data_IF_077165618838
#
_entry.id   IF_077165618838
#
_cell.length_a   1.000
_cell.length_b   1.000
_cell.length_c   1.000
_cell.angle_alpha   90.00
_cell.angle_beta   90.00
_cell.angle_gamma   90.00
#
_symmetry.space_group_name_H-M   'P 1'
#
loop_
_entity.id
_entity.type
_entity.pdbx_description
1 polymer ?
#
# COMPACT_ATOMS: atom_id res chain seq x y z
N UNK A 1 14.81 50.44 -30.90
CA UNK A 1 15.25 49.68 -32.47
C UNK A 1 17.14 50.25 -32.46
N UNK A 2 17.91 48.67 -32.77
CA UNK A 2 17.58 47.36 -32.86
C UNK A 2 18.69 46.55 -32.14
N UNK A 3 18.47 45.40 -31.19
CA UNK A 3 19.75 44.58 -30.72
C UNK A 3 18.95 43.51 -31.17
N UNK A 4 20.20 42.58 -32.23
CA UNK A 4 20.18 41.04 -33.04
C UNK A 4 21.70 41.31 -33.82
N UNK A 5 22.76 40.50 -33.79
CA UNK A 5 22.39 38.77 -33.35
C UNK A 5 23.78 38.58 -32.49
N UNK A 6 24.12 38.02 -31.50
CA UNK A 6 25.17 36.89 -30.97
C UNK A 6 24.57 35.39 -30.95
N UNK A 7 24.08 34.91 -31.88
CA UNK A 7 24.01 33.27 -32.37
C UNK A 7 25.71 33.00 -32.90
N UNK A 8 25.88 32.44 -31.92
CA UNK A 8 27.39 32.00 -32.49
C UNK A 8 28.39 31.28 -31.33
N UNK A 9 27.97 30.64 -30.52
CA UNK A 9 29.11 30.41 -29.15
C UNK A 9 28.37 29.15 -28.31
N UNK A 10 27.32 29.12 -28.27
CA UNK A 10 26.69 28.04 -27.63
C UNK A 10 27.16 26.94 -27.89
N UNK A 11 27.31 26.28 -29.44
CA UNK A 11 27.58 24.93 -29.38
C UNK A 11 28.48 24.40 -29.04
N UNK A 12 30.25 25.28 -28.77
CA UNK A 12 31.26 24.52 -28.73
C UNK A 12 31.72 25.30 -26.86
N UNK A 13 30.80 25.35 -26.02
CA UNK A 13 30.72 25.14 -25.01
C UNK A 13 30.02 23.87 -24.76
N UNK A 14 29.46 23.22 -25.08
CA UNK A 14 29.39 21.88 -24.75
C UNK A 14 30.12 20.77 -24.54
N UNK A 15 31.26 20.79 -25.48
CA UNK A 15 32.16 20.03 -25.63
C UNK A 15 33.23 20.03 -24.42
N UNK A 16 33.48 21.30 -24.36
CA UNK A 16 34.17 21.61 -23.20
C UNK A 16 33.75 21.50 -21.38
N UNK A 17 32.55 21.78 -21.45
CA UNK A 17 32.14 21.53 -20.10
C UNK A 17 32.40 20.20 -19.23
N UNK A 18 32.53 19.03 -20.17
CA UNK A 18 32.68 17.84 -19.75
C UNK A 18 34.28 17.47 -18.73
N UNK A 19 34.80 18.87 -19.32
CA UNK A 19 36.46 18.31 -18.99
C UNK A 19 37.37 19.46 -17.55
N UNK A 20 36.19 20.35 -17.80
CA UNK A 20 36.76 21.27 -16.01
C UNK A 20 36.29 21.34 -15.07
N UNK A 21 35.38 20.21 -14.49
CA UNK A 21 34.91 20.12 -12.92
C UNK A 21 34.04 21.71 -12.55
N UNK A 22 33.99 22.41 -13.67
CA UNK A 22 32.76 23.87 -13.03
C UNK A 22 31.67 22.67 -13.69
N UNK A 23 30.43 23.05 -12.46
CA UNK A 23 29.33 22.63 -12.51
C UNK A 23 28.23 23.82 -13.81
N UNK A 24 28.32 22.69 -14.45
CA UNK A 24 27.10 23.71 -16.01
C UNK A 24 25.70 23.31 -14.81
N UNK A 25 25.38 24.50 -15.06
CA UNK A 25 23.83 24.41 -14.12
C UNK A 25 23.04 23.47 -14.56
N UNK A 26 22.58 22.85 -13.61
CA UNK A 26 21.77 21.32 -14.14
C UNK A 26 20.83 21.76 -14.50
N UNK A 27 20.85 21.41 -16.02
CA UNK A 27 19.42 21.83 -16.39
C UNK A 27 17.94 20.74 -16.75
N UNK A 28 17.22 20.99 -16.15
CA UNK A 28 16.06 20.23 -15.81
C UNK A 28 14.52 20.41 -16.61
N UNK A 29 14.29 19.46 -17.29
CA UNK A 29 12.91 19.31 -17.88
C UNK A 29 11.50 19.72 -17.53
N UNK A 30 11.42 21.25 -18.25
CA UNK A 30 9.75 21.96 -17.48
C UNK A 30 8.40 21.41 -19.00
N UNK A 31 8.14 20.25 -18.33
CA UNK A 31 6.71 19.84 -19.61
C UNK A 31 5.45 21.08 -18.90
N UNK A 32 4.91 20.82 -19.95
CA UNK A 32 3.80 22.56 -20.31
C UNK A 32 2.84 22.22 -21.32
N UNK A 33 1.36 21.32 -21.19
CA UNK A 33 0.37 21.14 -22.34
C UNK A 33 1.31 20.55 -23.65
N UNK A 34 2.20 19.61 -23.32
CA UNK A 34 2.82 19.22 -24.47
C UNK A 34 4.19 19.55 -24.80
N UNK A 35 4.32 20.79 -24.26
CA UNK A 35 5.44 21.12 -24.30
C UNK A 35 6.87 20.93 -23.74
N UNK A 36 8.41 20.95 -23.83
CA UNK A 36 9.43 21.23 -23.18
C UNK A 36 9.89 22.19 -23.21
N UNK A 37 10.43 22.73 -21.99
CA UNK A 37 11.20 23.85 -21.57
C UNK A 37 12.66 23.72 -20.39
N UNK A 38 13.61 23.82 -20.93
CA UNK A 38 14.73 23.54 -20.25
C UNK A 38 15.21 24.76 -18.80
N UNK A 39 15.16 24.56 -17.42
CA UNK A 39 15.20 25.70 -16.55
C UNK A 39 16.05 25.13 -15.69
N UNK A 40 16.65 26.45 -15.14
CA UNK A 40 17.18 25.57 -14.26
C UNK A 40 17.32 25.39 -12.49
N UNK A 41 16.03 25.94 -11.96
CA UNK A 41 14.78 25.30 -10.87
C UNK A 41 13.44 25.32 -11.33
N UNK A 42 13.10 24.51 -9.88
CA UNK A 42 11.58 24.61 -9.75
C UNK A 42 10.88 25.27 -10.19
N UNK A 43 11.12 26.32 -9.44
CA UNK A 43 10.38 27.98 -9.34
C UNK A 43 10.13 28.38 -10.54
N UNK A 44 11.06 28.59 -11.66
CA UNK A 44 11.27 28.72 -12.94
C UNK A 44 10.08 27.44 -14.01
N UNK A 45 9.88 27.11 -13.26
CA UNK A 45 8.94 25.45 -14.40
C UNK A 45 7.77 25.95 -13.66
N UNK A 46 6.10 26.23 -14.84
CA UNK A 46 4.89 26.56 -14.47
C UNK A 46 3.88 25.79 -15.03
N UNK A 47 4.73 24.31 -14.86
CA UNK A 47 3.95 23.01 -15.26
C UNK A 47 4.73 22.05 -14.41
N UNK A 48 5.26 20.63 -14.87
CA UNK A 48 5.86 19.30 -14.18
C UNK A 48 7.18 19.38 -14.26
N UNK A 49 7.78 19.92 -13.51
CA UNK A 49 9.30 19.65 -13.22
C UNK A 49 10.18 18.75 -13.26
N UNK A 50 10.57 18.19 -14.06
CA UNK A 50 11.40 16.97 -14.26
C UNK A 50 13.10 16.57 -13.80
N UNK A 51 13.73 16.86 -12.37
CA UNK A 51 14.40 17.43 -12.30
C UNK A 51 15.71 16.75 -12.96
N UNK A 52 16.74 17.21 -12.91
CA UNK A 52 18.03 16.53 -13.94
C UNK A 52 17.76 15.59 -14.94
N UNK A 53 16.48 15.85 -15.68
CA UNK A 53 16.11 15.64 -17.05
C UNK A 53 16.37 16.42 -18.13
N UNK A 54 16.86 16.15 -19.30
CA UNK A 54 16.58 17.30 -20.58
C UNK A 54 15.42 17.20 -20.88
N UNK A 55 14.96 18.39 -22.07
CA UNK A 55 14.03 18.13 -23.13
C UNK A 55 14.01 16.57 -24.33
N UNK A 56 15.45 16.61 -24.42
CA UNK A 56 15.62 15.81 -25.42
C UNK A 56 15.33 14.08 -24.75
N UNK A 57 15.46 13.72 -23.75
CA UNK A 57 15.18 12.55 -22.56
C UNK A 57 13.54 12.37 -22.48
N UNK A 58 12.76 13.29 -22.46
CA UNK A 58 11.37 13.54 -22.13
C UNK A 58 10.36 13.57 -23.21
N UNK A 59 9.19 12.67 -23.02
CA UNK A 59 8.39 13.08 -24.14
C UNK A 59 7.53 13.93 -23.51
N UNK A 60 7.32 15.26 -23.23
CA UNK A 60 6.18 15.68 -22.64
C UNK A 60 5.23 15.81 -23.22
N UNK A 61 4.36 15.50 -24.87
CA UNK A 61 3.59 15.42 -25.61
C UNK A 61 2.41 13.68 -24.71
N UNK A 62 3.71 13.42 -24.42
CA UNK A 62 2.88 12.10 -22.98
C UNK A 62 3.05 12.15 -21.91
N UNK A 63 1.77 11.65 -20.67
CA UNK A 63 1.92 11.06 -19.19
C UNK A 63 1.73 9.77 -19.12
N UNK A 64 1.90 9.41 -18.21
CA UNK A 64 1.66 8.08 -17.35
C UNK A 64 0.41 8.43 -17.02
N UNK A 65 -0.19 7.47 -17.05
CA UNK A 65 -1.46 6.95 -15.89
C UNK A 65 -1.33 5.69 -15.53
N UNK A 66 -1.73 5.74 -14.60
CA UNK A 66 -1.93 4.51 -13.19
C UNK A 66 -3.68 3.81 -13.29
N UNK A 67 -3.41 2.80 -13.85
CA UNK A 67 -4.74 2.08 -13.51
C UNK A 67 -4.81 1.49 -11.76
N UNK A 68 -6.50 0.96 -12.05
CA UNK A 68 -6.51 0.33 -10.32
C UNK A 68 -5.75 -0.95 -10.23
N UNK A 69 -5.18 -1.60 -11.57
CA UNK A 69 -4.57 -3.16 -10.84
C UNK A 69 -2.64 -2.06 -10.97
N UNK A 70 -2.69 -0.98 -10.57
CA UNK A 70 -0.85 -0.63 -10.81
C UNK A 70 -0.64 -0.57 -11.98
N UNK A 71 -1.16 -0.67 -13.04
CA UNK A 71 -0.83 -1.06 -14.55
C UNK A 71 -0.38 0.41 -14.75
N UNK A 72 0.52 0.65 -15.41
CA UNK A 72 1.20 2.43 -16.33
C UNK A 72 0.63 2.01 -18.05
N UNK A 73 0.09 3.08 -17.74
CA UNK A 73 -0.39 3.23 -19.22
C UNK A 73 0.10 4.44 -19.85
N UNK A 74 1.01 5.02 -20.78
CA UNK A 74 1.09 6.39 -21.76
C UNK A 74 -0.13 6.71 -22.77
N UNK A 75 -0.45 8.10 -22.05
CA UNK A 75 -2.05 8.64 -23.01
C UNK A 75 -0.98 9.82 -23.67
N UNK A 76 -1.32 10.90 -24.29
CA UNK A 76 -1.70 12.41 -24.58
C UNK A 76 -1.92 12.86 -23.73
N UNK A 77 -1.08 14.10 -23.34
CA UNK A 77 -1.00 15.47 -22.66
C UNK A 77 -2.59 15.84 -22.50
N UNK A 78 -3.14 15.59 -23.70
CA UNK A 78 -4.38 16.28 -23.69
C UNK A 78 -5.72 15.27 -23.60
N UNK A 79 -5.63 14.04 -23.29
CA UNK A 79 -6.35 13.07 -22.70
C UNK A 79 -6.42 12.36 -21.56
N UNK A 80 -7.39 12.51 -21.49
CA UNK A 80 -8.03 11.94 -19.76
C UNK A 80 -7.41 10.66 -19.47
N UNK A 81 -7.20 9.96 -18.67
CA UNK A 81 -7.06 8.87 -18.21
C UNK A 81 -7.42 7.51 -18.30
N UNK A 82 -7.74 6.89 -18.97
CA UNK A 82 -8.93 5.69 -19.23
C UNK A 82 -9.71 5.16 -18.17
N UNK A 83 -10.09 5.69 -17.69
CA UNK A 83 -11.04 5.13 -16.28
C UNK A 83 -11.57 6.14 -15.22
N UNK A 84 -12.21 5.72 -14.44
CA UNK A 84 -13.01 6.73 -13.22
C UNK A 84 -12.12 7.22 -11.98
N UNK A 85 -11.15 6.51 -12.01
CA UNK A 85 -10.18 5.93 -10.53
C UNK A 85 -8.69 6.01 -11.01
N UNK A 86 -8.31 6.36 -12.40
CA UNK A 86 -6.87 6.83 -12.58
C UNK A 86 -6.35 7.69 -12.15
N UNK A 87 -5.09 8.03 -11.91
CA UNK A 87 -3.83 8.98 -11.43
C UNK A 87 -3.08 8.99 -12.43
N UNK A 88 -3.69 10.47 -12.63
CA UNK A 88 -2.21 11.24 -13.52
C UNK A 88 -1.32 11.49 -12.93
N UNK A 89 -0.39 11.37 -13.81
CA UNK A 89 0.94 11.89 -13.19
C UNK A 89 1.58 13.08 -13.66
N UNK A 90 0.87 13.64 -14.69
CA UNK A 90 1.22 14.82 -15.12
C UNK A 90 2.06 14.69 -16.72
N UNK A 91 2.22 15.59 -17.23
CA UNK A 91 3.35 16.00 -18.63
C UNK A 91 4.72 15.23 -18.42
N UNK A 92 4.78 14.47 -19.45
CA UNK A 92 6.50 13.86 -19.48
C UNK A 92 6.82 12.78 -18.39
N UNK A 93 5.94 12.99 -17.62
CA UNK A 93 6.04 10.99 -17.03
C UNK A 93 6.36 9.87 -17.46
N UNK A 94 6.66 8.80 -17.24
CA UNK A 94 7.09 7.77 -18.40
C UNK A 94 6.63 6.33 -16.89
N UNK A 95 6.36 5.55 -18.01
CA UNK A 95 5.79 3.74 -17.36
C UNK A 95 6.91 3.11 -16.75
N UNK A 96 8.29 3.67 -17.36
CA UNK A 96 9.68 2.54 -17.35
C UNK A 96 10.93 3.70 -16.22
N UNK A 97 10.67 2.93 -14.97
CA UNK A 97 10.37 1.82 -14.39
C UNK A 97 8.97 2.52 -13.78
N UNK A 98 8.36 1.58 -13.24
CA UNK A 98 6.75 1.48 -13.20
C UNK A 98 6.54 2.30 -12.28
N UNK A 99 5.64 3.43 -12.28
CA UNK A 99 5.63 4.55 -11.11
C UNK A 99 4.41 4.48 -10.46
N UNK A 100 3.59 3.95 -11.00
CA UNK A 100 2.36 3.68 -10.31
C UNK A 100 2.93 2.86 -9.14
N UNK A 101 2.01 3.18 -7.88
CA UNK A 101 1.64 2.64 -6.37
C UNK A 101 1.25 1.36 -6.53
N UNK A 102 1.88 0.20 -6.45
CA UNK A 102 1.54 -1.19 -5.90
C UNK A 102 -0.35 -0.99 -4.87
N UNK A 103 -1.48 -1.59 -5.69
CA UNK A 103 -2.50 -1.37 -4.78
C UNK A 103 -2.45 -2.41 -4.36
N UNK A 104 -3.09 -2.29 -3.00
CA UNK A 104 -3.38 -2.75 -1.84
C UNK A 104 -4.08 -3.86 -2.31
N UNK A 105 -3.86 -5.80 -2.13
CA UNK A 105 -5.12 -6.87 -2.73
C UNK A 105 -5.23 -7.32 -1.05
N UNK A 106 -6.47 -7.85 -1.19
CA UNK A 106 -6.90 -8.45 0.08
C UNK A 106 -7.85 -9.76 -0.62
N UNK A 107 -8.27 -10.65 0.20
CA UNK A 107 -9.17 -11.93 0.34
C UNK A 107 -10.47 -11.21 -0.71
N UNK A 108 -10.53 -12.40 -1.68
CA UNK A 108 -11.90 -12.16 -2.76
C UNK A 108 -12.39 -13.63 -2.38
N UNK A 109 -14.07 -13.45 -1.81
CA UNK A 109 -14.68 -15.02 -1.59
C UNK A 109 -15.59 -14.60 -3.13
N UNK A 110 -15.34 -15.81 -3.52
CA UNK A 110 -16.15 -16.58 -4.92
C UNK A 110 -15.88 -17.67 -4.60
N UNK A 111 -17.73 -18.72 -5.22
CA UNK A 111 -18.20 -20.06 -5.31
C UNK A 111 -16.68 -20.70 -5.62
N UNK A 112 -16.06 -20.34 -6.18
CA UNK A 112 -14.58 -21.29 -6.01
C UNK A 112 -13.50 -21.25 -5.15
N UNK A 113 -14.13 -20.53 -4.26
CA UNK A 113 -12.92 -20.27 -3.01
C UNK A 113 -12.29 -18.69 -2.63
N UNK A 114 -11.39 -18.77 -1.81
CA UNK A 114 -10.81 -17.34 -1.52
C UNK A 114 -9.81 -17.80 -2.41
N UNK A 115 -9.24 -16.44 -2.96
CA UNK A 115 -8.06 -15.98 -4.04
C UNK A 115 -7.45 -14.47 -3.44
N UNK A 116 -6.55 -14.08 -3.51
CA UNK A 116 -5.84 -12.73 -2.77
C UNK A 116 -6.08 -11.90 -4.90
N UNK A 117 -6.68 -10.76 -4.66
CA UNK A 117 -7.02 -9.93 -5.60
C UNK A 117 -7.15 -8.85 -4.84
N UNK A 118 -6.95 -7.71 -6.57
CA UNK A 118 -8.03 -6.40 -6.43
C UNK A 118 -8.94 -6.13 -6.19
N UNK A 119 -10.01 -5.13 -6.07
CA UNK A 119 -11.21 -4.85 -5.60
C UNK A 119 -12.00 -5.28 -6.60
N UNK A 120 -11.67 -4.51 -7.69
CA UNK A 120 -12.07 -4.61 -9.37
C UNK A 120 -12.32 -6.16 -10.32
N UNK A 121 -11.05 -7.19 -9.67
CA UNK A 121 -10.70 -8.37 -10.23
C UNK A 121 -11.76 -9.21 -9.65
N UNK A 122 -12.01 -9.16 -8.10
CA UNK A 122 -12.81 -9.42 -7.40
C UNK A 122 -14.28 -8.97 -7.75
N UNK A 123 -14.71 -7.95 -7.85
CA UNK A 123 -16.36 -7.66 -8.11
C UNK A 123 -16.50 -8.37 -9.60
N UNK A 124 -15.55 -8.50 -10.64
CA UNK A 124 -15.39 -8.93 -11.97
C UNK A 124 -15.76 -10.68 -11.67
N UNK A 125 -15.42 -11.05 -11.07
CA UNK A 125 -15.18 -12.51 -10.52
C UNK A 125 -16.84 -12.81 -9.50
N UNK A 126 -17.61 -11.92 -9.89
CA UNK A 126 -19.07 -12.00 -8.93
C UNK A 126 -19.06 -12.30 -7.45
N UNK A 127 -17.42 -11.74 -6.79
CA UNK A 127 -16.71 -12.17 -5.36
C UNK A 127 -17.08 -11.16 -4.55
N UNK A 128 -16.82 -11.46 -3.22
CA UNK A 128 -17.32 -10.38 -1.90
C UNK A 128 -15.89 -10.03 -1.79
N UNK A 129 -15.36 -8.98 -1.52
CA UNK A 129 -14.40 -7.98 -1.35
C UNK A 129 -14.10 -8.20 0.51
N UNK A 130 -13.02 -8.53 1.07
CA UNK A 130 -12.97 -8.30 2.23
C UNK A 130 -12.16 -7.04 2.81
N UNK A 131 -11.48 -6.49 1.69
CA UNK A 131 -10.69 -5.48 2.27
C UNK A 131 -9.58 -5.80 1.65
N UNK A 132 -8.75 -4.71 2.36
CA UNK A 132 -7.31 -4.44 2.02
C UNK A 132 -6.27 -4.60 3.00
N UNK A 133 -5.47 -5.79 3.05
CA UNK A 133 -4.69 -6.54 3.51
C UNK A 133 -5.29 -7.66 4.00
N UNK A 134 -6.55 -8.10 3.60
CA UNK A 134 -6.69 -9.19 4.26
C UNK A 134 -6.29 -10.30 3.56
N UNK A 135 -6.33 -11.90 4.06
CA UNK A 135 -5.92 -12.93 3.84
C UNK A 135 -6.57 -14.07 3.42
N UNK A 136 -6.25 -15.22 2.52
CA UNK A 136 -7.12 -16.59 2.61
C UNK A 136 -7.02 -17.62 3.44
N UNK A 137 -6.27 -17.21 4.17
CA UNK A 137 -5.79 -18.39 5.52
C UNK A 137 -5.78 -17.62 6.81
N UNK A 138 -6.69 -17.93 7.75
CA UNK A 138 -7.40 -18.77 7.30
C UNK A 138 -8.70 -17.94 6.57
N UNK A 139 -9.54 -19.29 6.00
CA UNK A 139 -10.43 -18.95 4.83
C UNK A 139 -11.77 -18.11 5.08
N UNK A 140 -11.38 -16.55 4.73
CA UNK A 140 -12.82 -15.73 5.38
C UNK A 140 -14.01 -15.99 4.45
N UNK A 141 -14.19 -16.55 3.65
CA UNK A 141 -15.15 -16.63 2.89
C UNK A 141 -16.12 -18.43 3.66
N UNK A 142 -15.31 -18.78 4.57
CA UNK A 142 -16.39 -19.89 5.36
C UNK A 142 -16.47 -18.83 6.68
N UNK A 143 -17.69 -18.84 6.91
CA UNK A 143 -18.42 -18.16 8.17
C UNK A 143 -19.34 -18.48 9.16
N UNK A 144 -19.53 -18.14 10.70
CA UNK A 144 -20.82 -18.42 11.09
C UNK A 144 -21.89 -17.16 10.57
N UNK A 145 -23.45 -17.00 10.04
CA UNK A 145 -24.23 -16.06 9.62
C UNK A 145 -25.21 -16.09 10.95
N UNK A 146 -25.48 -15.09 11.73
CA UNK A 146 -26.35 -15.15 12.69
C UNK A 146 -27.32 -14.58 11.96
N UNK A 147 -28.73 -15.52 12.25
CA UNK A 147 -30.01 -14.49 11.61
C UNK A 147 -30.89 -14.37 12.70
N UNK A 148 -31.82 -13.92 13.43
CA UNK A 148 -32.67 -13.94 14.44
C UNK A 148 -32.38 -14.81 15.81
N UNK A 149 -30.95 -14.42 16.12
CA UNK A 149 -30.15 -15.52 17.32
C UNK A 149 -29.56 -16.88 16.91
N UNK A 150 -30.46 -17.69 15.60
CA UNK A 150 -29.79 -18.99 14.92
C UNK A 150 -28.62 -18.88 14.35
N UNK A 151 -27.93 -19.87 14.44
CA UNK A 151 -27.04 -19.71 13.50
C UNK A 151 -26.69 -20.98 12.11
N UNK A 152 -26.08 -20.36 11.07
CA UNK A 152 -26.09 -20.99 9.91
C UNK A 152 -24.33 -20.85 9.20
N UNK A 153 -24.31 -21.93 9.31
CA UNK A 153 -23.10 -22.13 8.32
C UNK A 153 -22.98 -21.31 7.44
N UNK A 154 -22.43 -20.23 6.69
CA UNK A 154 -22.27 -19.83 5.65
C UNK A 154 -20.73 -19.82 5.01
N UNK A 155 -21.20 -19.97 3.62
CA UNK A 155 -20.22 -20.56 2.11
C UNK A 155 -20.23 -19.05 1.58
N UNK A 156 -18.98 -18.52 1.02
CA UNK A 156 -18.91 -17.48 0.09
C UNK A 156 -18.99 -16.22 1.46
N UNK A 157 -18.90 -16.01 2.56
CA UNK A 157 -19.33 -15.10 3.16
C UNK A 157 -20.84 -14.45 2.90
N UNK A 158 -21.75 -15.00 2.54
CA UNK A 158 -23.27 -14.91 2.08
C UNK A 158 -23.51 -14.48 3.15
N UNK A 159 -24.21 -13.29 3.70
CA UNK A 159 -25.03 -13.06 4.96
C UNK A 159 -25.37 -11.57 4.98
N UNK A 160 -26.29 -11.88 3.80
CA UNK A 160 -27.05 -10.48 3.38
C UNK A 160 -28.67 -9.96 3.83
N UNK A 161 -29.00 -11.12 4.39
CA UNK A 161 -30.50 -10.71 5.11
C UNK A 161 -30.08 -9.68 6.18
N UNK A 162 -31.62 -8.96 5.82
CA UNK A 162 -31.32 -7.27 6.62
C UNK A 162 -31.44 -7.79 8.55
N UNK A 163 -30.41 -7.27 9.33
CA UNK A 163 -29.92 -7.37 10.35
C UNK A 163 -28.78 -8.91 10.38
N UNK A 164 -28.86 -9.69 9.18
CA UNK A 164 -27.58 -10.88 9.69
C UNK A 164 -26.32 -10.59 10.29
N UNK A 165 -25.44 -10.95 10.74
CA UNK A 165 -24.21 -10.77 11.13
C UNK A 165 -23.43 -11.68 10.87
N UNK A 166 -22.42 -11.56 9.75
CA UNK A 166 -21.42 -12.17 9.67
C UNK A 166 -20.21 -12.54 10.52
N UNK A 167 -19.89 -14.22 10.83
CA UNK A 167 -18.76 -13.87 11.82
C UNK A 167 -17.63 -14.57 10.76
N UNK A 168 -16.47 -13.91 10.28
CA UNK A 168 -16.10 -14.20 9.21
C UNK A 168 -15.08 -15.27 10.37
N UNK A 169 -13.88 -16.63 9.49
CA UNK A 169 -13.45 -17.82 10.40
C UNK A 169 -13.83 -18.63 11.34
N UNK A 170 -15.18 -18.19 11.52
CA UNK A 170 -16.19 -19.11 12.93
C UNK A 170 -17.25 -20.22 11.69
N UNK A 171 -17.14 -20.48 13.14
CA UNK A 171 -18.22 -22.32 12.54
C UNK A 171 -19.39 -21.99 13.28
N UNK A 172 -20.74 -22.79 12.94
CA UNK A 172 -21.46 -22.76 14.34
C UNK A 172 -21.91 -23.32 15.54
N UNK A 173 -20.59 -24.39 15.46
CA UNK A 173 -20.42 -25.03 16.84
C UNK A 173 -19.33 -24.11 17.65
N UNK A 174 -19.13 -23.39 17.56
CA UNK A 174 -18.47 -22.41 18.41
C UNK A 174 -19.28 -21.01 18.13
N UNK A 175 -20.29 -20.87 17.62
CA UNK A 175 -21.10 -19.52 17.79
C UNK A 175 -22.63 -19.66 18.24
N UNK A 176 -22.56 -18.69 19.27
CA UNK A 176 -23.82 -18.76 19.93
C UNK A 176 -24.39 -17.18 19.43
N UNK A 177 -25.60 -17.01 18.19
CA UNK A 177 -26.22 -16.30 17.75
C UNK A 177 -27.18 -15.28 18.95
N UNK A 178 -27.84 -15.99 19.73
CA UNK A 178 -28.48 -15.39 20.82
C UNK A 178 -28.02 -14.75 22.04
N UNK A 179 -26.39 -15.22 21.89
CA UNK A 179 -25.44 -14.05 22.87
C UNK A 179 -24.45 -12.99 21.95
N UNK A 180 -24.40 -12.03 22.97
CA UNK A 180 -22.95 -10.94 22.08
C UNK A 180 -22.11 -10.60 22.79
N UNK A 181 -21.32 -9.53 22.72
CA UNK A 181 -20.32 -9.20 23.44
C UNK A 181 -20.74 -8.44 24.27
N UNK A 182 -20.43 -8.83 25.87
CA UNK A 182 -20.65 -7.82 26.91
C UNK A 182 -19.39 -7.13 27.61
N UNK A 183 -19.14 -6.30 27.49
CA UNK A 183 -18.10 -5.48 27.68
C UNK A 183 -18.00 -4.82 28.70
N UNK A 184 -16.99 -5.15 29.88
CA UNK A 184 -16.38 -4.97 31.04
C UNK A 184 -16.27 -3.14 30.84
N UNK A 185 -16.13 -2.19 31.75
CA UNK A 185 -15.24 -1.20 32.17
C UNK A 185 -14.08 -1.57 31.94
N UNK A 186 -13.25 -2.71 32.04
CA UNK A 186 -11.87 -3.18 32.48
C UNK A 186 -11.64 -3.51 30.74
N UNK A 187 -12.66 -3.61 30.15
CA UNK A 187 -12.01 -3.96 28.70
C UNK A 187 -12.07 -5.78 28.49
N UNK A 188 -12.99 -6.42 29.88
CA UNK A 188 -12.99 -7.96 29.51
C UNK A 188 -14.54 -8.24 28.69
N UNK A 189 -14.51 -9.19 28.19
CA UNK A 189 -15.52 -9.30 26.87
C UNK A 189 -16.15 -10.80 27.42
N UNK A 190 -17.25 -10.57 27.80
CA UNK A 190 -17.57 -11.91 28.23
C UNK A 190 -19.30 -12.04 27.04
N UNK A 191 -19.60 -13.33 26.42
CA UNK A 191 -20.50 -13.47 25.39
C UNK A 191 -21.42 -14.18 26.37
N UNK A 192 -22.49 -13.24 26.66
CA UNK A 192 -23.95 -13.36 27.42
C UNK A 192 -25.03 -12.93 26.59
N UNK A 193 -26.23 -13.40 26.55
CA UNK A 193 -27.48 -12.57 26.25
C UNK A 193 -27.79 -11.12 26.56
N UNK A 194 -28.19 -10.55 25.85
CA UNK A 194 -28.64 -8.97 26.25
C UNK A 194 -29.14 -8.99 27.63
N UNK A 195 -30.67 -9.93 28.17
CA UNK A 195 -31.03 -9.93 29.44
C UNK A 195 -30.04 -10.34 30.44
N UNK A 196 -28.99 -10.58 30.16
CA UNK A 196 -27.70 -10.97 31.42
C UNK A 196 -26.80 -10.07 30.95
N UNK A 197 -26.52 -9.19 29.96
CA UNK A 197 -25.83 -7.93 29.63
C UNK A 197 -26.09 -6.72 30.39
N UNK A 198 -26.01 -6.90 32.32
CA UNK A 198 -26.54 -5.85 32.71
C UNK A 198 -25.44 -5.11 33.99
N UNK A 199 -25.93 -4.02 34.45
CA UNK A 199 -25.31 -3.62 35.07
C UNK A 199 -24.22 -2.27 34.96
N UNK A 200 -22.70 -2.81 35.05
CA UNK A 200 -21.77 -2.44 34.57
C UNK A 200 -21.04 -2.86 33.30
N UNK A 201 -22.06 -3.42 32.88
CA UNK A 201 -21.86 -4.08 31.49
C UNK A 201 -22.12 -2.91 29.86
N UNK A 202 -21.33 -3.24 28.74
CA UNK A 202 -22.35 -2.68 27.93
C UNK A 202 -22.27 -3.69 26.99
N UNK A 203 -23.71 -3.81 26.52
CA UNK A 203 -23.95 -5.04 25.34
C UNK A 203 -23.64 -4.39 23.96
N UNK A 204 -22.97 -5.21 23.20
CA UNK A 204 -22.68 -4.75 21.90
C UNK A 204 -23.54 -5.04 20.63
N UNK A 205 -24.76 -6.34 21.34
CA UNK A 205 -25.61 -6.56 20.34
C UNK A 205 -25.16 -8.46 19.99
N UNK A 206 -26.50 -8.99 19.58
CA UNK A 206 -26.63 -10.08 19.56
C UNK A 206 -25.43 -10.57 18.23
N UNK A 207 -24.98 -11.62 18.33
CA UNK A 207 -24.32 -12.27 17.05
C UNK A 207 -22.37 -11.39 17.01
N UNK A 208 -22.34 -10.83 18.27
CA UNK A 208 -21.16 -10.04 18.44
C UNK A 208 -20.18 -11.03 18.51
N UNK A 209 -18.90 -11.63 18.52
CA UNK A 209 -17.87 -12.26 18.86
C UNK A 209 -17.19 -11.95 19.92
N UNK A 210 -16.65 -12.42 20.96
CA UNK A 210 -15.66 -11.83 22.21
C UNK A 210 -13.99 -12.17 21.46
N UNK A 211 -14.07 -12.40 20.66
CA UNK A 211 -13.12 -13.16 19.60
C UNK A 211 -13.05 -12.77 18.26
N UNK A 212 -12.03 -12.22 17.98
CA UNK A 212 -11.31 -11.00 18.29
C UNK A 212 -12.06 -10.14 19.56
N UNK A 213 -11.40 -9.90 20.48
CA UNK A 213 -12.16 -8.94 21.79
C UNK A 213 -12.54 -7.45 21.07
N UNK A 214 -13.29 -7.26 21.09
CA UNK A 214 -14.25 -5.87 20.67
C UNK A 214 -14.61 -4.78 21.93
N UNK A 215 -14.24 -5.02 22.95
CA UNK A 215 -14.21 -4.31 23.86
C UNK A 215 -12.96 -3.12 23.96
N UNK A 216 -13.68 -2.30 24.80
CA UNK A 216 -12.62 -1.19 24.49
C UNK A 216 -11.54 -1.18 25.37
N UNK A 217 -10.72 -1.45 25.19
CA UNK A 217 -9.42 -1.59 26.23
C UNK A 217 -8.97 -0.47 27.08
N UNK A 218 -9.74 0.10 28.32
CA UNK A 218 -9.05 1.28 28.93
C UNK A 218 -7.44 1.88 29.21
N UNK A 219 -7.39 2.30 28.96
CA UNK A 219 -5.59 2.92 29.36
C UNK A 219 -5.00 2.16 28.35
N UNK A 220 -5.15 1.22 27.43
CA UNK A 220 -4.48 0.95 26.39
C UNK A 220 -4.65 1.63 25.01
N UNK A 221 -3.34 1.53 24.52
CA UNK A 221 -2.57 1.94 22.42
C UNK A 221 -2.61 0.98 21.85
N UNK A 222 -3.03 0.40 20.83
CA UNK A 222 -2.21 0.10 19.96
C UNK A 222 -0.57 0.31 19.55
N UNK A 223 0.32 0.02 19.85
CA UNK A 223 2.05 0.86 19.42
C UNK A 223 2.52 -0.57 18.45
N UNK A 224 2.93 0.19 17.00
CA UNK A 224 3.48 -0.28 16.52
C UNK A 224 5.00 -0.84 16.56
N UNK A 225 5.72 -1.23 16.44
CA UNK A 225 6.83 -1.51 15.31
C UNK A 225 7.50 -1.07 14.41
N UNK A 226 7.86 0.02 14.58
CA UNK A 226 8.21 0.26 13.22
C UNK A 226 9.01 -0.53 12.10
N UNK A 227 10.08 -1.24 12.57
CA UNK A 227 10.72 -2.19 11.69
C UNK A 227 10.26 -3.51 11.52
N UNK A 228 9.42 -3.85 12.73
CA UNK A 228 8.49 -5.45 12.05
C UNK A 228 7.19 -4.98 11.56
N UNK A 229 6.30 -4.21 12.39
CA UNK A 229 5.09 -4.12 11.46
C UNK A 229 4.46 -4.87 12.67
N UNK A 230 5.05 -5.25 13.80
CA UNK A 230 4.20 -6.00 15.19
C UNK A 230 3.57 -4.94 16.06
N UNK A 231 2.26 -5.37 16.06
CA UNK A 231 1.04 -4.92 16.97
C UNK A 231 1.41 -5.39 18.73
N UNK A 232 1.23 -4.36 19.63
CA UNK A 232 1.23 -4.76 20.73
C UNK A 232 -0.04 -3.51 21.79
N UNK A 233 -0.32 -3.98 22.29
CA UNK A 233 -1.61 -3.38 23.26
C UNK A 233 -1.06 -3.17 24.50
N UNK A 234 -0.74 -1.63 24.81
CA UNK A 234 -0.54 -1.28 26.30
C UNK A 234 -0.74 0.03 26.78
N UNK A 235 -0.77 0.31 27.87
CA UNK A 235 -0.42 1.59 28.26
C UNK A 235 0.10 2.96 28.04
N UNK A 236 0.83 2.61 26.99
CA UNK A 236 1.58 3.72 26.39
C UNK A 236 2.56 2.90 25.32
N UNK A 237 3.37 3.74 24.09
CA UNK A 237 4.32 2.98 23.75
C UNK A 237 5.37 3.74 23.99
N UNK A 238 6.64 2.50 23.43
CA UNK A 238 8.02 2.57 23.89
C UNK A 238 8.95 3.73 23.36
N UNK A 239 10.06 3.67 23.45
CA UNK A 239 10.13 4.59 22.68
C UNK A 239 11.45 3.95 21.41
N UNK A 240 10.66 4.49 20.27
CA UNK A 240 10.74 4.09 19.11
C UNK A 240 9.64 3.05 18.31
N UNK A 241 8.31 3.07 18.80
CA UNK A 241 7.33 2.66 18.80
C UNK A 241 6.29 3.68 18.27
N UNK A 242 5.57 3.67 16.92
CA UNK A 242 4.33 4.50 17.14
C UNK A 242 2.98 4.40 17.55
N UNK A 243 2.22 5.19 18.28
CA UNK A 243 1.49 5.47 18.27
C UNK A 243 0.02 5.31 18.12
N UNK A 244 -0.93 4.06 17.80
CA UNK A 244 -1.93 4.33 16.43
C UNK A 244 -3.59 5.51 17.44
N UNK A 245 -3.22 5.83 18.49
CA UNK A 245 -3.84 7.06 19.45
C UNK A 245 -5.46 5.69 20.42
N UNK A 246 -5.47 6.53 20.88
CA UNK A 246 -7.05 6.07 22.29
C UNK A 246 -8.28 5.31 21.86
N UNK A 247 -8.31 3.65 22.26
CA UNK A 247 -9.27 2.94 21.60
C UNK A 247 -8.81 1.93 20.04
N UNK A 248 -7.15 2.34 19.89
CA UNK A 248 -6.84 1.05 19.12
C UNK A 248 -7.00 -0.46 19.32
N UNK A 249 -6.81 -1.36 18.53
CA UNK A 249 -6.40 -2.77 18.38
C UNK A 249 -5.26 -3.52 17.91
N UNK A 250 -5.26 -4.45 17.89
CA UNK A 250 -3.87 -4.61 17.17
C UNK A 250 -4.49 -5.88 16.23
N UNK A 251 -5.79 -6.13 16.82
CA UNK A 251 -6.14 -7.52 15.66
C UNK A 251 -7.61 -6.71 14.93
N UNK A 252 -7.51 -6.56 13.70
CA UNK A 252 -6.62 -7.11 13.01
C UNK A 252 -5.95 -5.92 12.76
N UNK A 253 -4.16 -6.50 12.61
CA UNK A 253 -3.61 -5.75 13.12
C UNK A 253 -3.10 -4.42 11.62
N UNK A 254 -3.59 -2.94 12.24
CA UNK A 254 -2.96 -1.71 11.52
C UNK A 254 -2.03 -1.34 11.72
N UNK A 255 -0.65 -2.06 11.79
CA UNK A 255 0.03 -1.31 12.25
C UNK A 255 1.01 -1.36 10.73
N UNK A 256 1.67 -0.36 10.19
CA UNK A 256 1.96 0.03 9.06
C UNK A 256 3.17 -1.58 9.11
N UNK A 257 2.73 -2.55 8.04
CA UNK A 257 3.83 -3.26 7.91
C UNK A 257 4.98 -3.02 7.30
N UNK A 258 6.14 -3.67 7.15
CA UNK A 258 7.40 -3.10 6.81
C UNK A 258 7.23 -3.07 5.17
N UNK A 259 7.96 -2.52 4.89
CA UNK A 259 7.59 -2.21 3.17
C UNK A 259 8.12 -3.85 2.77
N UNK A 260 6.96 -4.91 2.35
CA UNK A 260 7.23 -6.00 2.00
C UNK A 260 8.49 -6.10 0.80
N UNK A 261 9.28 -6.55 -0.04
CA UNK A 261 10.30 -7.23 0.87
C UNK A 261 11.23 -6.22 1.51
N UNK A 262 11.95 -6.51 2.86
CA UNK A 262 13.32 -6.19 3.35
C UNK A 262 14.28 -7.20 2.33
N UNK A 263 13.96 -8.04 1.54
CA UNK A 263 14.99 -8.56 0.25
C UNK A 263 15.03 -7.32 -0.78
N UNK A 264 16.27 -7.49 -1.29
CA UNK A 264 16.81 -6.78 -1.78
C UNK A 264 17.81 -7.20 -2.87
N UNK A 265 18.63 -6.95 -3.92
CA UNK A 265 19.83 -7.04 -4.75
C UNK A 265 21.01 -7.62 -3.91
N UNK A 266 21.55 -8.56 -3.55
CA UNK A 266 22.62 -9.00 -3.51
C UNK A 266 23.77 -9.01 -4.36
N UNK A 267 24.58 -8.70 -4.30
CA UNK A 267 25.82 -8.47 -5.77
C UNK A 267 26.77 -8.91 -4.99
N UNK A 268 27.31 -10.11 -6.00
CA UNK A 268 28.68 -10.68 -5.90
C UNK A 268 29.75 -10.03 -6.61
N UNK A 269 30.98 -10.25 -5.90
CA UNK A 269 31.89 -9.38 -6.81
C UNK A 269 32.30 -9.99 -8.31
N UNK A 270 31.44 -11.18 -8.27
CA UNK A 270 31.71 -11.56 -10.26
C UNK A 270 30.40 -10.81 -10.91
N UNK A 271 29.60 -10.13 -10.57
CA UNK A 271 28.50 -9.94 -10.96
C UNK A 271 27.25 -10.55 -10.71
N UNK A 272 27.44 -11.54 -9.84
CA UNK A 272 26.23 -12.64 -9.74
C UNK A 272 25.18 -11.61 -8.79
N UNK A 273 24.08 -11.91 -9.02
CA UNK A 273 23.02 -11.29 -8.11
C UNK A 273 22.12 -12.12 -7.33
N UNK A 274 21.44 -12.12 -6.09
CA UNK A 274 20.18 -12.81 -5.49
C UNK A 274 19.40 -11.88 -4.87
N UNK A 275 18.63 -11.89 -4.79
CA UNK A 275 17.47 -11.15 -3.88
C UNK A 275 17.25 -11.94 -2.18
N UNK A 276 18.11 -11.47 -1.44
CA UNK A 276 17.90 -11.74 -0.42
C UNK A 276 17.93 -11.17 1.10
N UNK A 277 17.32 -11.52 2.05
CA UNK A 277 17.70 -10.51 2.78
C UNK A 277 19.09 -9.98 3.27
N UNK A 278 18.80 -9.03 4.31
CA UNK A 278 20.13 -7.87 4.97
C UNK A 278 21.02 -8.72 5.51
N UNK A 279 20.82 -9.98 6.42
CA UNK A 279 21.01 -10.87 7.01
C UNK A 279 21.95 -11.68 6.09
N UNK A 280 21.38 -12.70 5.48
CA UNK A 280 21.42 -13.35 4.53
C UNK A 280 22.50 -13.11 3.80
N UNK A 281 22.58 -11.18 2.90
CA UNK A 281 23.51 -11.16 2.12
C UNK A 281 24.90 -10.36 3.00
N UNK A 282 24.97 -10.20 4.32
CA UNK A 282 25.73 -10.03 5.03
C UNK A 282 26.86 -11.33 5.47
N UNK A 283 26.53 -12.47 5.49
CA UNK A 283 26.43 -13.91 5.35
C UNK A 283 27.61 -14.28 4.65
N UNK A 284 27.33 -13.93 3.31
CA UNK A 284 28.04 -14.08 1.94
C UNK A 284 29.52 -13.17 1.52
N UNK A 285 30.71 -14.35 1.77
CA UNK A 285 31.53 -13.60 1.68
C UNK A 285 31.70 -12.50 0.42
N UNK A 286 32.39 -11.25 0.98
CA UNK A 286 32.48 -10.32 -0.58
C UNK A 286 31.17 -9.91 -1.29
N UNK A 287 29.80 -10.10 -0.58
CA UNK A 287 28.74 -9.83 -1.18
C UNK A 287 28.49 -8.21 -0.36
N UNK A 288 27.71 -7.69 -1.39
CA UNK A 288 27.23 -5.88 -1.07
C UNK A 288 25.68 -6.26 -1.22
N UNK A 289 25.03 -6.04 -0.10
CA UNK A 289 23.34 -5.83 -0.19
C UNK A 289 23.23 -3.97 -0.76
N UNK A 290 22.19 -4.16 -1.85
CA UNK A 290 22.38 -2.96 -2.36
C UNK A 290 21.25 -1.95 -1.78
N UNK A 291 19.70 -2.21 -0.93
CA UNK A 291 19.30 -1.89 -0.30
C UNK A 291 17.73 -2.68 -0.30
N UNK A 292 17.18 -2.66 0.57
CA UNK A 292 16.03 -3.40 0.38
C UNK A 292 15.00 -2.43 -0.69
N UNK A 293 14.17 -3.74 -1.28
CA UNK A 293 13.39 -2.67 -2.57
C UNK A 293 14.08 -3.06 -3.84
N UNK A 294 15.40 -3.26 -3.67
CA UNK A 294 16.56 -3.15 -4.90
C UNK A 294 16.29 -4.61 -5.27
N UNK A 295 16.13 -4.73 -7.28
CA UNK A 295 15.81 -5.84 -7.52
C UNK A 295 17.30 -6.03 -8.85
N UNK A 296 17.07 -7.95 -8.50
CA UNK A 296 17.76 -8.17 -9.48
C UNK A 296 18.02 -7.86 -11.24
N UNK A 297 16.74 -7.75 -10.77
CA UNK A 297 16.26 -7.48 -12.67
C UNK A 297 16.61 -5.77 -13.31
N UNK A 298 17.00 -5.01 -12.07
CA UNK A 298 18.07 -3.76 -12.47
C UNK A 298 18.80 -3.98 -13.49
N UNK A 299 19.02 -2.72 -15.05
CA UNK A 299 20.09 -2.61 -15.00
C UNK A 299 21.07 -2.40 -14.68
N UNK A 300 22.75 -3.18 -14.84
CA UNK A 300 24.11 -3.09 -14.20
C UNK A 300 23.97 -3.22 -12.52
N UNK A 301 23.19 -3.16 -11.68
CA UNK A 301 23.27 -3.49 -10.53
C UNK A 301 23.69 -3.54 -9.51
N UNK A 302 24.88 -4.84 -10.13
CA UNK A 302 26.19 -5.33 -9.56
C UNK A 302 27.36 -4.63 -9.99
N UNK A 303 27.07 -4.29 -10.92
CA UNK A 303 28.16 -3.40 -12.15
C UNK A 303 29.49 -2.54 -10.72
#
# INVERSE_FOLDING_TARGET
MRRFVYHFTCALLWAACSILLVGCPDKSACCQNGQCTEVETAEDCTGTFLDGKLCADVDCGRKACCDEDAACTLWFDGDQCPGIHDDDLGDGSACEPNPCPDRPEGACCTFQGCFIAHRNVCEDASGTYNGDGSSCSPNPCDGACCTNGTCLDSYLGICDGEGDTFIPDAMCTGVDCAKGACCLTTGVCTPQQATACQGNLTYLGDGTSCNPNPCPQPNKVACCFTETGECTLRGGCLDGETSLGEGSVCEPNSCPQPPDPMIGACCSPAGTCAELFPNACGNLLNWVFKGAGSSCATPNICD
#
